data_IF_297115987461
#
_entry.id   IF_297115987461
#
_cell.length_a   1.000
_cell.length_b   1.000
_cell.length_c   1.000
_cell.angle_alpha   90.00
_cell.angle_beta   90.00
_cell.angle_gamma   90.00
#
_symmetry.space_group_name_H-M   'P 1'
#
loop_
_entity.id
_entity.type
_entity.pdbx_description
1 polymer ?
#
# COMPACT_ATOMS: atom_id res chain seq x y z
N UNK A 1 -9.39 28.25 20.69
CA UNK A 1 -9.19 28.31 19.42
C UNK A 1 -11.31 27.46 18.91
N UNK A 2 -11.89 28.79 18.28
CA UNK A 2 -13.18 28.44 18.24
C UNK A 2 -13.85 27.34 17.12
N UNK A 3 -14.39 26.46 17.40
CA UNK A 3 -14.96 25.21 16.73
C UNK A 3 -15.33 25.80 16.00
N UNK A 4 -16.37 26.71 15.83
CA UNK A 4 -17.40 26.94 14.58
C UNK A 4 -16.51 27.63 13.33
N UNK A 5 -15.29 28.37 13.54
CA UNK A 5 -14.67 28.28 12.66
C UNK A 5 -14.09 27.48 11.85
N UNK A 6 -13.48 26.06 12.28
CA UNK A 6 -13.34 24.68 11.95
C UNK A 6 -14.19 24.11 11.11
N UNK A 7 -15.68 23.96 11.47
CA UNK A 7 -16.78 23.77 10.59
C UNK A 7 -16.95 24.50 9.81
N UNK A 8 -17.14 25.57 9.76
CA UNK A 8 -16.44 26.53 8.79
C UNK A 8 -16.03 26.78 7.85
N UNK A 9 -14.36 26.14 7.44
CA UNK A 9 -14.14 25.62 6.62
C UNK A 9 -14.78 25.50 5.27
N UNK A 10 -13.92 26.08 3.84
CA UNK A 10 -14.53 25.38 2.82
C UNK A 10 -14.99 24.13 2.58
N UNK A 11 -15.86 23.07 2.09
CA UNK A 11 -16.00 21.65 2.17
C UNK A 11 -14.51 21.16 1.25
N UNK A 12 -14.10 21.40 0.48
CA UNK A 12 -12.73 21.14 -0.22
C UNK A 12 -11.40 21.25 1.16
N UNK A 13 -11.34 22.04 2.05
CA UNK A 13 -10.28 21.91 2.76
C UNK A 13 -10.69 20.63 3.84
N UNK A 14 -11.98 20.15 4.09
CA UNK A 14 -12.05 19.09 4.68
C UNK A 14 -11.60 17.55 4.29
N UNK A 15 -12.06 17.74 2.93
CA UNK A 15 -11.57 17.03 2.05
C UNK A 15 -10.38 16.33 2.10
N UNK A 16 -9.42 17.60 1.26
CA UNK A 16 -8.17 17.45 1.42
C UNK A 16 -7.38 16.97 2.84
N UNK A 17 -8.19 17.54 3.94
CA UNK A 17 -7.52 17.05 5.38
C UNK A 17 -7.87 15.55 5.67
N UNK A 18 -9.09 14.97 5.10
CA UNK A 18 -9.50 13.89 5.47
C UNK A 18 -8.39 12.50 4.40
N UNK A 19 -8.12 12.86 3.43
CA UNK A 19 -7.55 12.49 2.11
C UNK A 19 -5.82 12.38 3.00
N UNK A 20 -5.65 13.12 3.14
CA UNK A 20 -3.95 12.91 4.36
C UNK A 20 -4.17 12.46 5.25
N UNK A 21 -4.76 12.76 6.03
CA UNK A 21 -5.24 11.62 6.85
C UNK A 21 -4.69 10.36 7.02
N UNK A 22 -6.02 10.10 5.90
CA UNK A 22 -5.73 8.64 5.09
C UNK A 22 -4.63 7.92 5.04
N UNK A 23 -3.92 9.08 4.07
CA UNK A 23 -2.17 8.98 3.41
C UNK A 23 -1.68 8.27 5.07
N UNK A 24 -1.24 9.39 5.76
CA UNK A 24 -0.72 9.08 6.97
C UNK A 24 -0.77 7.93 7.60
N UNK A 25 -2.17 7.47 7.90
CA UNK A 25 -2.74 5.97 8.51
C UNK A 25 -2.10 4.79 7.40
N UNK A 26 -1.96 5.25 6.03
CA UNK A 26 -1.89 4.10 5.36
C UNK A 26 -0.01 4.11 5.89
N UNK A 27 0.40 5.19 5.69
CA UNK A 27 2.01 5.10 5.71
C UNK A 27 2.83 4.41 7.13
N UNK A 28 2.11 4.85 8.31
CA UNK A 28 2.06 4.28 9.86
C UNK A 28 1.89 2.61 9.63
N UNK A 29 0.94 2.91 8.88
CA UNK A 29 0.55 1.07 9.11
C UNK A 29 1.51 0.13 8.19
N UNK A 30 2.05 0.92 7.33
CA UNK A 30 3.11 0.36 6.31
C UNK A 30 4.48 0.06 6.80
N UNK A 31 4.61 1.12 7.10
CA UNK A 31 5.80 1.09 8.56
C UNK A 31 5.59 0.25 10.14
N UNK A 32 4.52 0.00 10.35
CA UNK A 32 4.25 -0.90 11.42
C UNK A 32 4.66 -2.57 10.37
N UNK A 33 3.89 -2.80 9.32
CA UNK A 33 4.08 -3.75 8.85
C UNK A 33 5.62 -4.38 8.42
N UNK A 34 5.73 -3.24 8.34
CA UNK A 34 7.53 -3.50 7.41
C UNK A 34 8.53 -3.48 8.77
N UNK A 35 8.51 -3.14 10.31
CA UNK A 35 9.18 -3.63 11.18
C UNK A 35 8.42 -5.45 12.32
N UNK A 36 7.31 -5.33 11.86
CA UNK A 36 6.96 -6.08 12.40
C UNK A 36 6.15 -7.48 12.32
N UNK A 37 6.30 -7.52 11.03
CA UNK A 37 5.45 -8.15 9.94
C UNK A 37 6.06 -8.91 8.69
N UNK A 38 6.55 -7.79 8.08
CA UNK A 38 7.72 -8.40 7.16
C UNK A 38 7.98 -9.92 7.23
N UNK A 39 8.61 -10.35 8.18
CA UNK A 39 9.74 -11.67 8.11
C UNK A 39 8.44 -12.45 7.85
N UNK A 40 7.31 -12.40 8.60
CA UNK A 40 6.13 -13.41 8.76
C UNK A 40 5.80 -13.46 7.47
N UNK A 41 5.26 -12.18 6.72
CA UNK A 41 4.89 -12.04 5.62
C UNK A 41 5.46 -13.00 4.39
N UNK A 42 6.73 -12.38 4.39
CA UNK A 42 7.70 -13.60 3.64
C UNK A 42 7.69 -14.96 3.55
N UNK A 43 8.07 -15.33 4.44
CA UNK A 43 7.73 -16.75 5.15
C UNK A 43 6.45 -17.34 4.71
N UNK A 44 6.07 -17.10 4.83
CA UNK A 44 4.44 -17.44 3.95
C UNK A 44 4.54 -17.57 2.53
N UNK A 45 5.57 -16.72 1.86
CA UNK A 45 5.62 -16.52 0.20
C UNK A 45 7.06 -16.55 0.12
N UNK A 46 7.05 -17.80 0.67
CA UNK A 46 8.54 -18.10 0.51
C UNK A 46 8.88 -18.90 -0.76
N UNK A 47 8.04 -19.50 -1.70
CA UNK A 47 8.02 -19.94 -3.15
C UNK A 47 7.73 -19.22 -3.88
N UNK A 48 7.57 -17.88 -3.60
CA UNK A 48 7.65 -17.00 -4.38
C UNK A 48 8.84 -16.27 -5.35
N UNK A 49 9.40 -16.04 -6.21
CA UNK A 49 10.46 -16.04 -6.47
C UNK A 49 10.70 -14.95 -6.75
N UNK A 50 9.94 -14.12 -6.67
CA UNK A 50 10.05 -12.24 -6.82
C UNK A 50 10.14 -11.75 -4.76
N UNK A 51 9.26 -12.56 -3.80
CA UNK A 51 9.72 -12.22 -2.92
C UNK A 51 11.10 -13.06 -2.20
N UNK A 52 11.62 -14.12 -2.67
CA UNK A 52 12.66 -14.58 -2.32
C UNK A 52 13.72 -14.24 -2.59
N UNK A 53 13.92 -13.31 -4.49
CA UNK A 53 14.86 -12.48 -4.97
C UNK A 53 14.90 -11.48 -4.46
N UNK A 54 13.92 -10.85 -4.17
CA UNK A 54 13.80 -9.06 -3.32
C UNK A 54 14.15 -9.44 -1.69
N UNK A 55 14.32 -10.06 -1.48
CA UNK A 55 14.77 -10.73 0.06
C UNK A 55 16.46 -10.11 0.27
N UNK A 56 17.15 -11.31 -0.60
CA UNK A 56 18.14 -11.21 -1.13
C UNK A 56 19.10 -10.11 -1.65
N UNK A 57 18.05 -9.44 -2.67
CA UNK A 57 18.99 -8.48 -3.32
C UNK A 57 19.09 -6.96 -2.18
N UNK A 58 17.98 -6.88 -1.52
CA UNK A 58 17.69 -5.19 -0.86
C UNK A 58 18.34 -5.34 0.65
N UNK A 59 18.28 -6.88 1.14
CA UNK A 59 18.97 -6.96 2.35
C UNK A 59 18.11 -6.05 3.80
N UNK A 60 18.55 -5.95 4.54
CA UNK A 60 17.85 -5.21 5.75
C UNK A 60 18.01 -4.24 5.94
N UNK A 61 18.64 -3.17 5.39
CA UNK A 61 18.25 -1.54 5.81
C UNK A 61 16.52 -1.01 5.72
N UNK A 62 16.46 -0.33 5.86
CA UNK A 62 15.10 0.48 6.18
C UNK A 62 14.50 0.82 4.60
N UNK A 63 15.25 1.53 3.76
CA UNK A 63 14.70 1.44 2.20
C UNK A 63 14.51 -0.17 1.77
N UNK A 64 15.30 -1.20 2.23
CA UNK A 64 15.51 -2.63 1.46
C UNK A 64 14.17 -2.78 2.13
N UNK A 65 13.90 -2.75 3.17
CA UNK A 65 12.47 -3.56 3.68
C UNK A 65 11.20 -2.81 3.37
N UNK A 66 11.28 -1.66 2.99
CA UNK A 66 10.39 -1.18 2.66
C UNK A 66 10.10 -1.79 1.06
N UNK A 67 10.95 -1.51 0.62
CA UNK A 67 10.92 -2.15 -1.18
C UNK A 67 10.34 -3.64 -0.99
N UNK A 68 10.92 -4.44 0.00
CA UNK A 68 10.82 -5.77 0.18
C UNK A 68 9.03 -5.90 0.54
N UNK A 69 8.66 -4.98 1.37
CA UNK A 69 7.20 -4.94 1.53
C UNK A 69 5.97 -4.43 0.26
N UNK A 70 6.80 -3.67 -0.68
CA UNK A 70 6.30 -3.30 -1.65
C UNK A 70 5.84 -4.68 -2.21
N UNK A 71 6.63 -5.44 -2.71
CA UNK A 71 6.91 -6.43 -3.51
C UNK A 71 5.81 -7.29 -2.74
N UNK A 72 5.92 -7.75 -1.83
CA UNK A 72 4.78 -8.53 -0.95
C UNK A 72 3.26 -8.05 -0.86
N UNK A 73 3.23 -6.77 -1.07
CA UNK A 73 1.65 -6.19 -1.19
C UNK A 73 1.72 -6.38 -2.62
N UNK A 74 2.51 -6.34 -3.72
CA UNK A 74 2.61 -6.23 -5.37
C UNK A 74 2.00 -7.85 -5.05
N UNK A 75 2.28 -8.64 -4.67
CA UNK A 75 2.08 -10.15 -4.82
C UNK A 75 0.81 -10.81 -4.26
N UNK A 76 0.30 -9.95 -2.85
CA UNK A 76 -0.72 -10.41 -2.38
C UNK A 76 -2.13 -9.48 -2.92
N UNK A 77 -1.92 -8.34 -3.10
CA UNK A 77 -3.30 -7.18 -3.34
C UNK A 77 -3.44 -8.24 -4.97
N UNK A 78 -2.77 -8.34 -5.75
CA UNK A 78 -2.99 -8.75 -6.79
C UNK A 78 -2.57 -10.42 -7.62
N UNK A 79 -3.42 -10.78 -6.66
CA UNK A 79 -2.58 -12.55 -6.86
C UNK A 79 -3.20 -13.36 -7.73
N UNK A 80 -4.07 -13.04 -8.98
CA UNK A 80 -4.78 -13.61 -9.78
C UNK A 80 -3.51 -13.36 -11.32
N UNK A 81 -3.01 -11.83 -11.34
CA UNK A 81 -1.99 -11.53 -12.27
C UNK A 81 -0.56 -12.24 -12.04
N UNK A 82 -0.24 -12.40 -10.87
CA UNK A 82 0.87 -13.21 -10.22
C UNK A 82 0.81 -14.56 -10.12
N UNK A 83 -0.14 -15.50 -10.22
CA UNK A 83 -0.37 -16.47 -10.56
C UNK A 83 -0.30 -16.80 -12.16
N UNK A 84 -1.37 -16.39 -12.60
CA UNK A 84 -1.66 -16.44 -13.68
C UNK A 84 0.17 -16.39 -15.10
N UNK A 85 1.37 -15.44 -14.23
CA UNK A 85 2.55 -15.22 -14.64
C UNK A 85 3.14 -16.32 -14.05
N UNK A 86 2.62 -17.31 -13.59
CA UNK A 86 3.61 -18.36 -12.60
C UNK A 86 4.71 -17.78 -11.59
N UNK A 87 4.63 -16.84 -11.19
CA UNK A 87 5.48 -15.95 -9.79
C UNK A 87 5.08 -16.38 -8.97
N UNK A 88 4.01 -16.91 -8.76
CA UNK A 88 3.32 -17.11 -7.13
C UNK A 88 2.59 -18.72 -7.15
N UNK A 89 3.03 -18.86 -6.18
CA UNK A 89 2.07 -20.52 -5.72
C UNK A 89 0.47 -19.94 -5.59
N UNK A 90 -0.60 -20.54 -6.09
CA UNK A 90 -1.78 -20.25 -5.67
C UNK A 90 -2.30 -20.92 -4.29
N UNK A 91 -1.40 -21.75 -3.62
CA UNK A 91 -1.84 -21.83 -2.41
C UNK A 91 -1.17 -21.08 -1.48
N UNK A 92 0.26 -20.63 -1.52
CA UNK A 92 0.75 -19.83 -0.84
C UNK A 92 -0.12 -18.78 -0.74
N UNK A 93 -1.18 -18.34 -1.50
CA UNK A 93 -1.95 -17.03 -1.65
C UNK A 93 -3.31 -17.44 -0.58
N UNK A 94 -3.60 -18.58 -1.21
CA UNK A 94 -4.88 -18.86 -0.26
C UNK A 94 -4.69 -19.05 1.70
N UNK A 95 -3.20 -19.37 1.74
CA UNK A 95 -2.94 -19.67 3.03
C UNK A 95 -2.37 -18.53 3.87
N UNK A 96 -2.22 -17.45 3.18
CA UNK A 96 -2.14 -16.12 3.41
C UNK A 96 -3.19 -15.53 4.46
N UNK A 97 -2.34 -14.97 5.69
CA UNK A 97 -3.65 -14.69 6.11
C UNK A 97 -4.51 -13.56 6.03
N UNK A 98 -6.14 -13.85 5.98
CA UNK A 98 -6.86 -12.95 5.72
C UNK A 98 -6.81 -11.68 5.83
N UNK A 99 -6.29 -11.36 7.49
CA UNK A 99 -6.15 -10.03 8.16
C UNK A 99 -4.94 -8.98 7.39
N UNK A 100 -3.83 -9.86 6.89
CA UNK A 100 -3.06 -9.02 6.32
C UNK A 100 -3.14 -8.89 4.79
N UNK A 101 -3.65 -9.42 4.64
CA UNK A 101 -4.51 -9.77 3.22
C UNK A 101 -5.79 -8.17 3.00
N UNK A 102 -6.07 -8.64 3.35
CA UNK A 102 -7.16 -7.13 3.50
C UNK A 102 -6.74 -6.01 3.79
N UNK A 103 -5.57 -5.83 5.10
CA UNK A 103 -4.88 -4.51 4.71
C UNK A 103 -4.15 -4.08 3.77
N UNK A 104 -2.97 -5.01 3.36
CA UNK A 104 -2.47 -5.03 2.04
C UNK A 104 -3.35 -4.71 0.59
N UNK A 105 -4.09 -5.17 1.06
CA UNK A 105 -5.65 -5.00 -0.28
C UNK A 105 -5.99 -3.23 -0.23
N UNK A 106 -6.63 -3.04 1.22
CA UNK A 106 -6.93 -1.55 1.31
C UNK A 106 -6.00 -0.57 1.08
N UNK A 107 -4.56 -0.66 1.76
CA UNK A 107 -3.23 0.16 1.43
C UNK A 107 -3.55 0.29 -0.24
N UNK A 108 -3.31 -1.16 -0.93
CA UNK A 108 -3.33 -1.05 -2.74
C UNK A 108 -4.31 0.19 -2.96
N UNK A 109 -5.38 -0.09 -2.50
CA UNK A 109 -6.79 0.35 -3.11
C UNK A 109 -6.62 2.21 -2.57
N UNK A 110 -6.09 2.71 -1.69
CA UNK A 110 -6.28 3.13 -1.11
C UNK A 110 -5.05 4.71 -1.89
N UNK A 111 -3.79 3.81 -1.76
CA UNK A 111 -2.70 4.46 -2.79
C UNK A 111 -3.25 4.53 -4.21
N UNK A 112 -4.32 3.59 -4.96
CA UNK A 112 -4.47 4.01 -6.27
C UNK A 112 -5.62 5.11 -5.98
N UNK A 113 -6.12 5.63 -5.50
CA UNK A 113 -7.51 6.26 -5.41
C UNK A 113 -6.65 7.44 -4.88
N UNK A 114 -5.76 7.75 -4.63
CA UNK A 114 -4.59 9.31 -3.86
C UNK A 114 -3.67 9.16 -5.40
N UNK A 115 -3.60 8.46 -5.84
CA UNK A 115 -2.60 9.08 -7.65
C UNK A 115 -3.82 9.19 -8.19
N UNK A 116 -5.20 8.63 -8.63
CA UNK A 116 -5.97 8.81 -9.76
C UNK A 116 -6.16 10.07 -9.57
N UNK A 117 -6.38 10.67 -7.84
CA UNK A 117 -7.06 12.01 -7.43
C UNK A 117 -6.07 13.36 -7.65
N UNK A 118 -4.77 12.63 -7.48
CA UNK A 118 -3.35 13.58 -7.77
C UNK A 118 -3.95 13.79 -9.57
N UNK A 119 -3.69 12.68 -10.08
CA UNK A 119 -3.08 13.21 -11.81
C UNK A 119 -4.66 13.89 -12.25
N UNK A 120 -5.70 13.71 -11.36
CA UNK A 120 -7.26 13.81 -12.28
C UNK A 120 -6.51 15.66 -11.54
N UNK A 121 -6.68 16.45 -10.85
CA UNK A 121 -6.43 17.35 -10.27
C UNK A 121 -4.91 18.01 -10.91
N UNK A 122 -4.10 17.62 -10.94
CA UNK A 122 -2.98 17.98 -12.18
C UNK A 122 -3.24 18.22 -13.23
N UNK A 123 -4.10 17.12 -14.52
CA UNK A 123 -4.82 17.00 -15.47
C UNK A 123 -5.67 18.44 -15.86
N UNK A 124 -6.50 18.92 -14.34
CA UNK A 124 -7.51 19.93 -14.56
C UNK A 124 -6.59 21.42 -14.52
N UNK A 125 -5.77 21.10 -13.91
CA UNK A 125 -4.71 22.40 -13.65
C UNK A 125 -4.33 22.63 -15.19
N UNK A 126 -3.86 22.24 -15.50
CA UNK A 126 -3.01 21.94 -16.93
C UNK A 126 -3.75 22.26 -18.38
N UNK A 127 -5.32 21.84 -18.25
CA UNK A 127 -5.68 21.84 -19.50
C UNK A 127 -6.94 23.39 -18.84
N UNK A 128 -7.00 24.55 -18.00
CA UNK A 128 -7.68 25.38 -17.96
C UNK A 128 -6.66 26.55 -17.62
N UNK A 129 -5.07 26.40 -17.91
CA UNK A 129 -4.52 27.35 -18.23
C UNK A 129 -4.06 27.37 -19.48
#
# INVERSE_FOLDING_TARGET
MNTDYLLNLPLKFWFSAGIMFVVLVIDVVGIFLMYRRLDEMEERLNKCKLVTFSKGFWGNSIRGRMVRLCVVMSTVAMPWWNIKRGIVDRQQVQDFPRGLKRVLQGMTIGGIIFISVAIADTLYKWLSA
#
